data_IF_069256289165
#
_entry.id   IF_069256289165
#
_cell.length_a   1.000
_cell.length_b   1.000
_cell.length_c   1.000
_cell.angle_alpha   90.00
_cell.angle_beta   90.00
_cell.angle_gamma   90.00
#
_symmetry.space_group_name_H-M   'P 1'
#
loop_
_entity.id
_entity.type
_entity.pdbx_description
1 polymer ?
#
# COMPACT_ATOMS: atom_id res chain seq x y z
N UNK A 1 16.70 44.67 50.55
CA UNK A 1 17.29 44.56 49.25
C UNK A 1 17.40 43.22 49.12
N UNK A 2 16.62 41.61 48.83
CA UNK A 2 16.66 40.53 48.48
C UNK A 2 17.23 40.39 47.60
N UNK A 3 18.63 39.46 47.16
CA UNK A 3 19.41 38.87 45.92
C UNK A 3 18.16 37.33 45.12
N UNK A 4 17.78 37.78 44.17
CA UNK A 4 17.48 36.64 43.26
C UNK A 4 18.82 35.52 43.06
N UNK A 5 18.60 34.56 43.40
CA UNK A 5 18.85 33.88 41.75
C UNK A 5 18.07 31.90 42.46
N UNK A 6 17.65 31.13 41.98
CA UNK A 6 17.07 29.99 42.08
C UNK A 6 17.73 28.83 41.25
N UNK A 7 18.91 27.84 41.67
CA UNK A 7 19.45 27.14 40.87
C UNK A 7 18.69 25.80 40.28
N UNK A 8 18.64 26.02 38.98
CA UNK A 8 18.02 24.97 37.87
C UNK A 8 18.92 23.36 38.28
N UNK A 9 18.44 22.54 39.10
CA UNK A 9 18.85 20.77 39.39
C UNK A 9 18.54 19.97 38.00
N UNK A 10 19.62 19.74 37.28
CA UNK A 10 19.54 19.19 35.83
C UNK A 10 19.91 17.33 35.71
N UNK A 11 19.15 16.95 36.83
CA UNK A 11 19.29 15.44 36.84
C UNK A 11 19.81 14.63 35.53
N UNK A 12 21.05 14.67 34.89
CA UNK A 12 21.34 14.05 34.47
C UNK A 12 21.11 11.92 34.24
N UNK A 13 20.47 11.96 33.71
CA UNK A 13 20.08 10.08 33.57
C UNK A 13 21.51 9.49 32.73
N UNK A 14 21.88 8.76 33.50
CA UNK A 14 23.15 8.00 32.73
C UNK A 14 23.04 6.89 31.97
N UNK A 15 23.21 6.80 30.29
CA UNK A 15 23.06 5.72 29.81
C UNK A 15 24.04 4.88 30.17
N UNK A 16 23.50 3.54 30.28
CA UNK A 16 24.40 2.40 30.98
C UNK A 16 25.11 1.77 30.02
N UNK A 17 26.13 2.05 29.70
CA UNK A 17 26.95 1.82 28.20
C UNK A 17 27.59 -0.01 28.73
N UNK A 18 26.96 -0.92 28.67
CA UNK A 18 27.83 -2.09 28.80
C UNK A 18 28.39 -2.49 27.55
N UNK A 19 29.66 -3.12 27.64
CA UNK A 19 31.03 -3.32 27.08
C UNK A 19 30.73 -5.21 26.73
N UNK A 20 30.96 -5.76 25.54
CA UNK A 20 31.00 -6.87 25.25
C UNK A 20 29.47 -7.46 24.81
N UNK A 21 29.25 -8.35 23.79
CA UNK A 21 30.16 -9.17 22.97
C UNK A 21 29.98 -8.78 21.39
N UNK A 22 31.01 -9.46 20.91
CA UNK A 22 30.76 -9.38 19.21
C UNK A 22 30.20 -10.19 18.79
N UNK A 23 29.04 -10.61 18.45
CA UNK A 23 28.28 -11.82 18.05
C UNK A 23 27.03 -11.60 16.89
N UNK A 24 28.09 -11.97 15.69
CA UNK A 24 27.09 -12.41 14.28
C UNK A 24 26.95 -13.32 14.28
N UNK A 25 25.57 -13.64 14.96
CA UNK A 25 25.22 -15.07 15.11
C UNK A 25 23.36 -15.21 15.31
N UNK A 26 23.38 -14.54 14.93
CA UNK A 26 21.24 -14.67 14.55
C UNK A 26 20.93 -13.13 14.13
N UNK A 27 20.01 -13.30 13.12
CA UNK A 27 18.85 -12.05 13.05
C UNK A 27 17.68 -11.71 14.30
N UNK A 28 18.05 -11.24 14.98
CA UNK A 28 17.29 -10.55 15.95
C UNK A 28 16.05 -10.04 15.23
N UNK A 29 14.81 -10.56 15.35
CA UNK A 29 13.50 -9.96 15.37
C UNK A 29 12.95 -9.31 16.31
N UNK A 30 13.58 -8.08 16.66
CA UNK A 30 12.67 -7.35 17.71
C UNK A 30 11.11 -6.65 17.39
N UNK A 31 10.13 -6.51 18.48
CA UNK A 31 8.81 -6.01 18.20
C UNK A 31 9.19 -4.00 19.22
N UNK A 32 9.28 -3.58 18.28
CA UNK A 32 8.85 -1.67 18.56
C UNK A 32 7.48 -1.02 17.91
N UNK A 33 7.19 -0.29 19.18
CA UNK A 33 6.54 0.61 18.69
C UNK A 33 6.78 1.69 17.81
N UNK A 34 6.14 1.89 16.86
CA UNK A 34 6.66 2.68 15.67
C UNK A 34 5.46 4.27 15.51
N UNK A 35 5.66 5.01 15.32
CA UNK A 35 4.96 6.23 14.56
C UNK A 35 4.92 5.40 12.83
N UNK A 36 3.31 5.18 12.45
CA UNK A 36 3.40 4.79 10.97
C UNK A 36 4.02 5.54 9.96
N UNK A 37 3.47 6.88 10.26
CA UNK A 37 4.00 8.38 9.27
C UNK A 37 5.80 7.94 9.19
N UNK A 38 6.50 7.61 9.81
CA UNK A 38 8.05 7.41 8.99
C UNK A 38 8.35 5.96 8.13
N UNK A 39 7.52 5.47 8.13
CA UNK A 39 8.06 3.79 7.88
C UNK A 39 7.22 4.54 6.30
N UNK A 40 8.34 3.74 5.67
CA UNK A 40 8.60 3.98 3.75
C UNK A 40 7.37 2.89 3.53
N UNK A 41 6.93 3.19 2.12
CA UNK A 41 6.11 2.14 1.34
C UNK A 41 7.13 1.60 0.08
N UNK A 42 6.95 0.07 -0.21
CA UNK A 42 8.09 0.04 -0.69
C UNK A 42 7.41 0.01 -2.06
N UNK A 43 6.33 0.06 -2.32
CA UNK A 43 5.31 0.23 -3.13
C UNK A 43 4.31 1.46 -3.61
N UNK A 44 4.81 2.48 -4.41
CA UNK A 44 3.58 4.01 -3.94
C UNK A 44 2.72 3.93 -4.24
N UNK A 45 2.08 2.63 -5.24
CA UNK A 45 0.79 2.43 -5.75
C UNK A 45 0.36 0.95 -5.17
N UNK A 46 -0.95 1.09 -4.74
CA UNK A 46 -1.42 -0.08 -3.76
C UNK A 46 -2.96 -0.89 -3.86
N UNK A 47 -2.30 -1.80 -4.40
CA UNK A 47 -4.02 -2.80 -4.39
C UNK A 47 -4.61 -2.77 -3.14
N UNK A 48 -6.04 -2.32 -3.69
CA UNK A 48 -7.27 -1.26 -2.94
C UNK A 48 -8.05 -2.71 -1.67
N UNK A 49 -7.50 -4.28 -2.32
CA UNK A 49 -7.85 -5.53 -1.73
C UNK A 49 -6.48 -5.89 -1.40
N UNK A 50 -6.89 -6.64 -0.22
CA UNK A 50 -6.12 -7.82 1.35
C UNK A 50 -6.07 -9.30 0.25
N UNK A 51 -5.16 -9.71 0.60
CA UNK A 51 -5.32 -11.32 0.09
C UNK A 51 -6.28 -12.04 0.60
N UNK A 52 -7.30 -11.71 1.52
CA UNK A 52 -8.67 -12.22 2.05
C UNK A 52 -9.66 -11.55 1.39
N UNK A 53 -10.05 -10.93 0.10
CA UNK A 53 -10.64 -10.37 -0.56
C UNK A 53 -11.30 -9.00 0.29
N UNK A 54 -10.95 -8.72 1.43
CA UNK A 54 -11.91 -7.46 2.04
C UNK A 54 -10.79 -6.39 1.14
N UNK A 55 -12.29 -5.17 1.02
CA UNK A 55 -10.99 -4.03 0.93
C UNK A 55 -10.62 -3.31 1.61
N UNK A 56 -9.86 -2.22 1.36
CA UNK A 56 -9.35 -1.12 2.76
C UNK A 56 -10.41 -0.24 2.58
N UNK A 57 -11.13 -0.03 1.89
CA UNK A 57 -12.15 1.32 2.26
C UNK A 57 -13.15 0.39 3.00
N UNK A 58 -13.45 -0.89 2.83
CA UNK A 58 -15.05 -1.43 4.19
C UNK A 58 -13.96 -1.49 4.89
N UNK A 59 -12.72 -1.92 4.98
CA UNK A 59 -12.22 -2.25 6.77
C UNK A 59 -11.96 -0.90 7.24
N UNK A 60 -11.58 0.30 6.55
CA UNK A 60 -11.94 1.81 6.89
C UNK A 60 -13.12 2.23 7.87
N UNK A 61 -13.88 1.82 7.06
CA UNK A 61 -15.32 1.91 7.56
C UNK A 61 -15.62 1.45 8.62
N UNK A 62 -15.05 0.35 8.50
CA UNK A 62 -15.15 -0.41 10.00
C UNK A 62 -14.69 0.14 11.64
N UNK A 63 -13.59 0.54 10.74
CA UNK A 63 -12.82 1.44 12.08
C UNK A 63 -13.80 3.03 12.36
N UNK A 64 -14.20 3.05 11.42
CA UNK A 64 -15.03 4.64 11.47
C UNK A 64 -16.34 4.24 12.47
N UNK A 65 -16.79 2.96 11.66
CA UNK A 65 -17.82 2.86 12.88
C UNK A 65 -17.77 2.26 14.25
N UNK A 66 -16.24 2.57 14.66
CA UNK A 66 -15.88 1.34 15.80
C UNK A 66 -16.47 -0.14 15.97
N UNK A 67 -16.41 -0.83 14.65
CA UNK A 67 -16.87 -2.42 14.96
C UNK A 67 -15.72 -2.80 14.53
N UNK A 68 -14.77 -2.60 15.13
CA UNK A 68 -13.19 -2.88 14.88
C UNK A 68 -12.27 -2.18 15.81
N UNK A 69 -11.01 -2.70 16.79
CA UNK A 69 -9.96 -2.27 17.10
C UNK A 69 -8.51 -2.01 17.00
N UNK A 70 -7.97 -0.90 16.91
CA UNK A 70 -6.44 -1.43 16.07
C UNK A 70 -5.68 -2.73 16.78
N UNK A 71 -6.12 -2.91 17.97
CA UNK A 71 -5.55 -4.03 18.10
C UNK A 71 -5.61 -5.22 17.42
N UNK A 72 -7.23 -5.52 16.84
CA UNK A 72 -7.20 -6.68 16.30
C UNK A 72 -6.62 -6.57 14.71
N UNK A 73 -5.35 -5.72 14.44
CA UNK A 73 -5.13 -5.34 12.71
C UNK A 73 -3.71 -6.57 13.12
N UNK A 74 -3.55 -7.32 12.26
CA UNK A 74 -2.06 -8.13 12.46
C UNK A 74 -1.18 -6.89 12.23
N UNK A 75 0.25 -6.75 12.97
CA UNK A 75 1.02 -6.48 13.17
C UNK A 75 1.70 -6.81 11.43
N UNK A 76 3.02 -5.61 11.12
CA UNK A 76 3.56 -5.55 10.03
C UNK A 76 4.62 -5.89 9.97
N UNK A 77 5.41 -6.14 9.28
CA UNK A 77 7.06 -6.22 9.22
C UNK A 77 8.11 -5.17 8.15
N UNK A 78 8.91 -4.74 8.98
CA UNK A 78 10.01 -3.68 8.47
C UNK A 78 11.02 -4.32 8.23
N UNK A 79 11.71 -3.95 7.29
CA UNK A 79 13.54 -3.90 7.30
C UNK A 79 14.03 -2.23 7.45
N UNK A 80 14.92 -2.48 8.72
CA UNK A 80 15.67 -1.14 8.86
C UNK A 80 16.92 -1.27 8.61
N UNK A 81 17.42 -0.47 7.85
CA UNK A 81 18.79 -0.24 7.44
C UNK A 81 19.80 0.17 8.57
N UNK A 82 19.19 0.73 9.91
CA UNK A 82 19.93 1.73 10.89
C UNK A 82 19.11 3.10 11.08
N UNK A 83 18.62 3.63 10.15
CA UNK A 83 18.23 5.17 10.13
C UNK A 83 16.49 5.02 9.31
N UNK A 84 16.24 4.16 8.76
CA UNK A 84 15.02 4.34 8.30
C UNK A 84 14.17 2.89 8.13
N UNK A 85 12.87 2.90 7.80
CA UNK A 85 12.43 1.75 8.05
C UNK A 85 11.27 1.33 6.75
N UNK A 86 11.09 0.08 6.32
CA UNK A 86 10.91 0.09 4.90
C UNK A 86 9.45 -0.97 5.27
N UNK A 87 8.36 -1.03 4.71
CA UNK A 87 7.18 -1.93 4.88
C UNK A 87 7.51 -3.19 4.12
N UNK A 88 6.99 -4.20 4.84
CA UNK A 88 6.90 -5.79 3.39
C UNK A 88 5.44 -5.66 3.83
N UNK A 89 5.00 -4.59 4.04
CA UNK A 89 3.01 -5.20 4.33
C UNK A 89 2.50 -3.79 3.73
N UNK A 90 2.68 -3.00 2.17
CA UNK A 90 2.36 -1.86 2.12
C UNK A 90 0.91 -1.29 2.11
N UNK A 91 -0.33 -3.00 2.16
CA UNK A 91 -1.47 -2.85 2.23
C UNK A 91 -1.51 -2.55 3.56
N UNK A 92 -1.18 -2.96 4.90
CA UNK A 92 -1.48 -2.49 5.87
C UNK A 92 -1.50 -1.45 6.46
N UNK A 93 0.29 -0.70 5.95
CA UNK A 93 0.72 0.22 6.39
C UNK A 93 -0.16 1.19 6.11
N UNK A 94 -0.69 1.50 4.85
CA UNK A 94 -1.23 2.21 4.33
C UNK A 94 -2.85 2.70 5.06
N UNK A 95 -3.34 1.36 5.73
CA UNK A 95 -4.48 1.53 6.71
C UNK A 95 -4.00 1.69 7.70
N UNK A 96 -2.58 1.63 8.41
CA UNK A 96 -2.22 2.34 9.47
C UNK A 96 -2.03 3.76 9.77
N UNK A 97 -1.25 3.90 8.38
CA UNK A 97 -1.26 5.43 8.24
C UNK A 97 -2.52 6.34 8.22
N UNK A 98 -3.86 5.65 7.67
CA UNK A 98 -4.92 6.12 7.29
C UNK A 98 -5.70 6.15 8.29
N UNK A 99 -5.51 5.40 9.66
CA UNK A 99 -5.88 5.33 11.18
C UNK A 99 -5.22 6.54 11.90
N UNK A 100 -4.19 6.66 11.62
CA UNK A 100 -3.72 7.97 12.54
C UNK A 100 -3.63 9.33 11.71
N UNK A 101 -3.82 9.52 10.52
CA UNK A 101 -4.44 10.42 9.55
C UNK A 101 -5.80 11.13 10.41
N UNK A 102 -6.97 9.28 10.76
CA UNK A 102 -8.14 9.73 10.95
C UNK A 102 -8.12 9.88 12.88
N UNK A 103 -6.78 10.26 13.47
CA UNK A 103 -6.41 10.42 15.19
C UNK A 103 -6.92 9.14 16.01
N UNK A 104 -7.12 7.69 15.22
CA UNK A 104 -7.36 6.36 15.79
C UNK A 104 -6.46 5.98 16.66
N UNK A 105 -5.12 6.39 16.13
CA UNK A 105 -3.90 5.85 16.76
C UNK A 105 -2.79 6.47 16.55
N UNK A 106 -1.88 6.74 17.42
CA UNK A 106 -0.62 7.10 17.07
C UNK A 106 0.40 6.52 16.51
N UNK A 107 0.99 5.54 17.16
CA UNK A 107 2.32 4.32 17.15
C UNK A 107 1.45 3.13 16.77
N UNK A 108 2.36 2.27 16.41
CA UNK A 108 1.98 0.75 15.99
C UNK A 108 2.84 -0.06 16.47
N UNK A 109 2.87 -1.45 16.66
CA UNK A 109 3.58 -2.42 17.29
C UNK A 109 4.45 -3.12 16.17
N UNK A 110 5.53 -3.30 15.65
CA UNK A 110 6.10 -3.38 14.26
C UNK A 110 7.41 -4.28 14.47
N UNK A 111 6.99 -5.76 13.56
CA UNK A 111 8.59 -6.85 13.84
C UNK A 111 9.47 -5.86 12.71
N UNK A 112 10.80 -5.65 13.21
CA UNK A 112 11.60 -5.23 12.50
C UNK A 112 12.70 -6.09 12.76
N UNK A 113 12.95 -5.95 11.33
CA UNK A 113 14.30 -6.79 11.26
C UNK A 113 15.69 -6.15 10.28
N UNK A 114 17.14 -6.33 10.92
CA UNK A 114 17.83 -5.90 9.81
C UNK A 114 17.60 -6.62 8.21
N UNK A 115 17.63 -5.08 7.68
CA UNK A 115 18.10 -5.07 6.12
C UNK A 115 19.37 -6.23 5.74
N UNK A 116 19.05 -7.36 4.82
CA UNK A 116 20.11 -8.41 4.69
C UNK A 116 21.29 -7.41 3.75
N UNK A 117 22.54 -7.65 3.66
CA UNK A 117 23.33 -6.91 3.22
C UNK A 117 23.81 -7.61 1.34
N UNK A 118 22.99 -8.08 1.01
CA UNK A 118 22.75 -8.70 -0.32
C UNK A 118 22.28 -7.42 -1.14
N UNK A 119 23.30 -7.11 -2.17
CA UNK A 119 23.46 -6.08 -3.56
C UNK A 119 21.60 -5.70 -4.23
N UNK A 120 21.20 -7.12 -4.12
CA UNK A 120 19.32 -7.19 -4.55
C UNK A 120 18.76 -6.51 -3.38
N UNK A 121 19.01 -6.50 -2.22
CA UNK A 121 18.38 -6.18 -1.38
C UNK A 121 18.35 -4.50 -0.78
N UNK A 122 19.46 -3.78 -0.89
CA UNK A 122 20.15 -2.48 -0.58
C UNK A 122 19.53 -1.95 -2.25
N UNK A 123 19.74 -2.53 -2.77
CA UNK A 123 19.21 -1.87 -4.52
C UNK A 123 17.51 -1.84 -4.05
N UNK A 124 16.98 -2.74 -3.77
CA UNK A 124 15.31 -2.40 -3.55
C UNK A 124 15.13 -1.38 -2.36
N UNK A 125 15.81 -1.36 -1.37
CA UNK A 125 14.93 -0.63 -0.07
C UNK A 125 16.61 0.50 0.26
N UNK A 126 15.98 1.48 0.04
CA UNK A 126 16.50 3.12 -0.37
C UNK A 126 15.45 4.01 -0.37
N UNK A 127 15.97 5.25 0.50
CA UNK A 127 14.55 6.28 0.60
C UNK A 127 14.15 7.06 -0.86
N UNK A 128 15.62 7.02 -2.03
CA UNK A 128 14.99 7.23 -3.28
C UNK A 128 14.23 6.15 -4.51
N UNK A 129 14.02 5.31 -3.78
CA UNK A 129 12.59 4.43 -4.06
C UNK A 129 11.57 3.83 -3.17
N UNK A 130 11.57 3.74 -2.30
CA UNK A 130 10.77 3.88 -1.64
C UNK A 130 10.19 5.44 -0.91
N UNK A 131 8.41 5.47 -0.95
CA UNK A 131 8.16 6.54 -0.31
C UNK A 131 7.33 6.40 0.63
N UNK A 132 7.35 7.86 1.34
CA UNK A 132 6.57 7.49 2.85
C UNK A 132 5.23 8.36 2.22
N UNK A 133 5.10 8.27 1.24
CA UNK A 133 3.01 8.34 1.18
C UNK A 133 2.84 7.36 -0.18
N UNK A 134 1.64 6.96 -0.48
CA UNK A 134 0.85 6.04 -1.55
C UNK A 134 -0.30 6.31 -1.85
N UNK A 135 -0.61 5.55 -3.31
CA UNK A 135 -2.00 6.06 -3.40
C UNK A 135 -2.79 4.29 -4.00
N UNK A 136 -4.23 4.04 -3.78
CA UNK A 136 -4.82 3.40 -3.85
C UNK A 136 -4.83 3.00 -5.45
N UNK A 137 -4.60 2.00 -5.80
CA UNK A 137 -5.37 1.33 -7.47
C UNK A 137 -6.69 1.61 -7.47
N UNK A 138 -7.31 2.33 -8.67
CA UNK A 138 -8.36 1.89 -9.07
C UNK A 138 -8.63 0.79 -9.37
N UNK A 139 -9.97 0.00 -9.00
CA UNK A 139 -10.62 -0.65 -8.85
C UNK A 139 -10.79 -1.16 -10.26
N UNK A 140 -10.21 -1.98 -11.26
CA UNK A 140 -11.21 -2.59 -12.41
C UNK A 140 -12.23 -3.59 -12.14
N UNK A 141 -13.32 -3.11 -12.43
CA UNK A 141 -14.22 -3.70 -12.66
C UNK A 141 -14.01 -4.64 -13.95
N UNK A 142 -13.58 -5.96 -13.03
CA UNK A 142 -13.56 -7.40 -14.65
C UNK A 142 -14.43 -7.52 -14.75
N UNK A 143 -16.04 -7.10 -14.78
CA UNK A 143 -17.56 -7.91 -15.42
C UNK A 143 -17.44 -9.43 -15.52
N UNK A 144 -17.62 -9.95 -14.54
CA UNK A 144 -17.90 -11.63 -14.33
C UNK A 144 -19.69 -11.49 -14.23
N UNK A 145 -20.11 -11.90 -15.45
CA UNK A 145 -21.54 -12.26 -15.60
C UNK A 145 -22.43 -11.52 -17.03
N UNK A 146 -23.02 -11.69 -17.81
CA UNK A 146 -24.02 -11.31 -18.75
C UNK A 146 -24.19 -9.89 -19.24
N UNK A 147 -24.62 -10.10 -20.53
CA UNK A 147 -24.78 -9.56 -21.80
C UNK A 147 -25.02 -8.29 -21.34
N UNK A 148 -24.13 -7.39 -22.31
CA UNK A 148 -24.30 -6.02 -23.63
C UNK A 148 -23.48 -5.75 -24.12
N UNK A 149 -24.04 -5.39 -25.52
CA UNK A 149 -23.39 -5.12 -26.41
C UNK A 149 -22.98 -3.21 -26.78
N UNK A 150 -21.93 -3.17 -26.56
CA UNK A 150 -21.52 -1.95 -27.36
C UNK A 150 -20.22 -1.82 -28.06
N UNK A 151 -19.66 -1.92 -29.70
CA UNK A 151 -18.72 -1.34 -30.15
C UNK A 151 -18.36 -0.08 -30.67
N UNK A 152 -17.68 0.89 -31.32
CA UNK A 152 -16.30 0.58 -31.07
C UNK A 152 -16.01 1.73 -30.17
N UNK A 153 -15.33 2.75 -31.02
CA UNK A 153 -14.81 3.46 -32.47
C UNK A 153 -14.58 5.16 -32.00
N UNK A 154 -13.52 5.69 -32.86
CA UNK A 154 -12.27 5.07 -33.66
C UNK A 154 -10.63 6.11 -33.53
N UNK A 155 -10.01 6.09 -33.85
CA UNK A 155 -8.96 6.74 -34.48
C UNK A 155 -7.59 7.01 -33.31
N UNK A 156 -6.67 7.08 -33.80
CA UNK A 156 -6.04 6.90 -35.33
C UNK A 156 -4.71 6.09 -35.55
N UNK A 157 -4.14 6.24 -36.73
CA UNK A 157 -2.99 5.27 -37.38
C UNK A 157 -1.29 5.52 -37.20
N UNK A 158 -0.50 4.75 -37.66
CA UNK A 158 0.54 4.64 -38.12
C UNK A 158 1.98 4.28 -36.88
N UNK A 159 2.74 3.14 -37.64
CA UNK A 159 2.90 2.26 -38.43
C UNK A 159 4.28 1.12 -38.10
N UNK A 160 3.80 0.34 -39.36
CA UNK A 160 5.08 -0.85 -39.78
C UNK A 160 4.70 -2.31 -39.11
N UNK A 161 4.75 -2.82 -40.17
CA UNK A 161 5.40 -4.45 -40.37
C UNK A 161 5.30 -5.44 -39.74
N UNK A 162 5.17 -7.02 -39.57
CA UNK A 162 5.63 -7.72 -41.21
C UNK A 162 4.78 -8.55 -40.83
N UNK A 163 4.19 -9.02 -42.15
CA UNK A 163 2.94 -10.28 -42.80
C UNK A 163 3.22 -11.40 -42.46
N UNK A 164 2.67 -12.82 -42.28
CA UNK A 164 2.61 -13.77 -43.66
C UNK A 164 1.36 -14.47 -43.23
N UNK A 165 0.32 -14.86 -44.63
CA UNK A 165 -0.39 -15.74 -44.45
C UNK A 165 -1.85 -16.30 -43.16
N UNK A 166 -2.72 -16.23 -43.61
CA UNK A 166 -3.44 -15.73 -45.12
C UNK A 166 -4.90 -16.95 -45.38
N UNK A 167 -6.11 -16.34 -45.84
CA UNK A 167 -6.79 -16.91 -46.55
C UNK A 167 -7.96 -18.08 -46.18
N UNK A 168 -9.10 -18.24 -46.13
CA UNK A 168 -9.86 -17.73 -46.88
C UNK A 168 -11.62 -17.94 -46.46
N UNK A 169 -12.63 -16.61 -47.44
CA UNK A 169 -14.11 -17.26 -47.45
C UNK A 169 -14.80 -16.02 -47.24
N UNK A 170 -15.48 -15.68 -48.10
CA UNK A 170 -16.54 -14.72 -48.78
C UNK A 170 -17.70 -14.65 -47.90
N UNK A 171 -18.02 -12.98 -47.79
CA UNK A 171 -19.16 -12.51 -47.64
C UNK A 171 -20.43 -13.44 -48.36
N UNK A 172 -21.41 -12.49 -47.69
CA UNK A 172 -22.83 -13.32 -48.05
C UNK A 172 -23.89 -11.96 -47.38
N UNK A 173 -23.57 -10.73 -47.63
CA UNK A 173 -24.85 -9.38 -47.61
C UNK A 173 -26.06 -9.95 -47.15
N UNK A 174 -27.13 -9.17 -46.48
CA UNK A 174 -28.29 -8.97 -46.32
C UNK A 174 -28.64 -8.13 -46.01
N UNK A 175 -29.76 -6.92 -46.08
CA UNK A 175 -29.61 -5.90 -45.81
C UNK A 175 -31.37 -5.57 -45.12
N UNK A 176 -31.13 -4.51 -43.95
CA UNK A 176 -32.01 -4.13 -43.70
C UNK A 176 -33.61 -4.55 -43.09
N UNK A 177 -33.97 -3.83 -42.17
CA UNK A 177 -35.26 -3.73 -41.55
C UNK A 177 -35.83 -3.15 -40.39
N UNK A 178 -36.51 -2.16 -40.30
CA UNK A 178 -36.79 -1.17 -39.36
C UNK A 178 -37.93 -1.54 -39.08
N UNK A 179 -38.10 -1.64 -37.31
CA UNK A 179 -39.55 -1.90 -36.48
C UNK A 179 -39.50 -1.19 -35.49
N UNK A 180 -40.56 -0.50 -35.16
CA UNK A 180 -40.89 0.52 -34.50
C UNK A 180 -41.97 0.57 -33.02
N UNK A 181 -41.75 1.81 -32.08
CA UNK A 181 -42.86 1.30 -31.27
C UNK A 181 -42.95 0.30 -30.14
N UNK A 182 -43.53 1.84 -28.92
CA UNK A 182 -44.31 0.75 -27.52
C UNK A 182 -43.81 -0.24 -26.54
N UNK A 183 -44.07 0.31 -25.10
CA UNK A 183 -45.06 0.45 -24.67
C UNK A 183 -45.05 1.34 -23.64
N UNK A 184 -45.93 1.71 -22.74
CA UNK A 184 -46.04 2.64 -21.88
C UNK A 184 -47.22 1.16 -20.67
N UNK A 185 -46.59 1.52 -19.98
CA UNK A 185 -47.00 0.85 -18.66
C UNK A 185 -46.35 1.25 -17.13
N UNK A 186 -46.97 1.69 -16.05
CA UNK A 186 -48.69 1.75 -15.89
C UNK A 186 -48.71 3.06 -15.23
#
# INVERSE_FOLDING_TARGET
>A
MPKHTRAKNVSSLRISTGPNSSGFGSKAESILELDPSIIYFTFSRIRPTFSCGRSIQSTLKLFQLKKMHPKDLPLISVFTDGTHYYSQNNRRLFMYKKLKEMAILNEIPVRVRALPSTKRMSNKYSPTKCSLTATLMREKNTTTGADSNSEEEKGEENDKNDSLYGKDSLDLSLSSLTISANKKIA
#
